data_IF_183668442765
#
_entry.id   IF_183668442765
#
_cell.length_a   1.000
_cell.length_b   1.000
_cell.length_c   1.000
_cell.angle_alpha   90.00
_cell.angle_beta   90.00
_cell.angle_gamma   90.00
#
_symmetry.space_group_name_H-M   'P 1'
#
loop_
_entity.id
_entity.type
_entity.pdbx_description
1 polymer ?
#
# COMPACT_ATOMS: atom_id res chain seq x y z
N UNK A 1 10.53 9.51 -8.06
CA UNK A 1 9.11 10.35 -8.84
C UNK A 1 8.53 12.13 -7.74
N UNK A 2 8.99 12.55 -8.37
CA UNK A 2 8.63 14.27 -7.77
C UNK A 2 7.25 14.64 -8.03
N UNK A 3 6.17 14.90 -6.76
CA UNK A 3 4.92 15.33 -6.99
C UNK A 3 3.82 14.46 -7.36
N UNK A 4 3.92 13.17 -7.19
CA UNK A 4 2.59 12.14 -7.63
C UNK A 4 1.86 11.91 -6.66
N UNK A 5 1.71 12.30 -5.50
CA UNK A 5 0.69 12.56 -4.63
C UNK A 5 -0.33 13.83 -4.50
N UNK A 6 0.02 14.81 -5.44
CA UNK A 6 -0.88 15.68 -5.95
C UNK A 6 -1.45 15.61 -7.58
N UNK A 7 -1.21 14.48 -7.51
CA UNK A 7 -1.86 13.42 -9.24
C UNK A 7 -3.39 13.04 -8.20
N UNK A 8 -4.31 13.76 -8.78
CA UNK A 8 -5.62 13.64 -8.35
C UNK A 8 -6.08 13.33 -6.68
N UNK A 9 -4.99 13.98 -5.78
CA UNK A 9 -5.34 13.63 -4.18
C UNK A 9 -5.88 12.83 -3.53
N UNK A 10 -5.51 11.51 -4.46
CA UNK A 10 -5.69 10.09 -4.15
C UNK A 10 -5.06 8.76 -3.88
N UNK A 11 -3.55 9.68 -4.11
CA UNK A 11 -2.29 8.54 -3.72
C UNK A 11 -1.79 9.17 -2.79
N UNK A 12 -1.07 8.21 -1.98
CA UNK A 12 -0.45 8.70 -0.85
C UNK A 12 0.89 7.71 -1.01
N UNK A 13 2.18 8.36 -0.59
CA UNK A 13 3.14 8.18 -0.83
C UNK A 13 4.09 7.19 0.34
N UNK A 14 3.57 7.34 1.95
CA UNK A 14 3.83 6.69 2.58
C UNK A 14 3.60 5.43 2.51
N UNK A 15 4.16 4.66 3.72
CA UNK A 15 4.10 2.67 4.06
C UNK A 15 2.86 2.55 4.70
N UNK A 16 2.25 1.16 4.16
CA UNK A 16 0.80 0.71 4.54
C UNK A 16 0.08 0.76 3.40
N UNK A 17 0.66 0.59 2.18
CA UNK A 17 0.15 0.65 0.58
C UNK A 17 0.87 -0.95 0.75
N UNK A 18 0.16 -1.98 0.16
CA UNK A 18 0.91 -3.60 -0.12
C UNK A 18 -0.03 -3.83 -1.74
N UNK A 19 0.73 -4.22 -2.89
CA UNK A 19 -0.40 -4.73 -3.93
C UNK A 19 -0.20 -5.99 -3.55
N UNK A 20 -1.70 -6.46 -4.26
CA UNK A 20 -2.27 -8.26 -3.80
C UNK A 20 -1.66 -8.53 -4.99
N UNK A 21 -0.63 -9.62 -4.90
CA UNK A 21 -0.04 -10.16 -6.90
C UNK A 21 -0.08 -11.76 -6.73
N UNK A 22 -0.99 -12.07 -7.57
CA UNK A 22 -1.36 -13.92 -7.91
C UNK A 22 0.32 -14.21 -7.53
N UNK A 23 0.26 -15.76 -7.95
CA UNK A 23 1.73 -16.28 -8.41
C UNK A 23 2.16 -16.28 -9.14
N UNK A 24 1.04 -16.34 -10.49
CA UNK A 24 1.04 -16.08 -11.55
C UNK A 24 1.77 -14.51 -12.42
N UNK A 25 2.06 -13.31 -10.86
CA UNK A 25 2.68 -12.09 -10.81
C UNK A 25 1.59 -11.22 -10.97
N UNK A 26 0.24 -11.65 -11.34
CA UNK A 26 -0.99 -10.46 -11.59
C UNK A 26 -0.88 -9.76 -10.59
N UNK A 27 -1.16 -8.43 -10.49
CA UNK A 27 -1.55 -7.31 -9.49
C UNK A 27 -3.22 -7.18 -10.18
N UNK A 28 -3.82 -7.92 -8.70
CA UNK A 28 -5.53 -8.08 -8.27
C UNK A 28 -6.10 -6.92 -7.62
N UNK A 29 -5.23 -6.37 -6.99
CA UNK A 29 -5.65 -5.12 -6.12
C UNK A 29 -4.64 -4.55 -4.90
N UNK A 30 -4.32 -3.96 -3.73
CA UNK A 30 -3.44 -3.58 -2.89
C UNK A 30 -4.83 -3.12 -1.94
N UNK A 31 -3.75 -3.74 -0.76
CA UNK A 31 -4.69 -3.32 0.76
C UNK A 31 -3.86 -2.21 1.33
N UNK A 32 -4.72 -1.00 1.89
CA UNK A 32 -4.25 0.29 2.41
C UNK A 32 -4.51 0.41 3.87
N UNK A 33 -3.51 0.21 4.86
CA UNK A 33 -3.62 0.55 6.37
C UNK A 33 -3.00 1.66 6.62
N UNK A 34 -3.86 2.45 7.55
CA UNK A 34 -3.58 3.84 8.02
C UNK A 34 -4.32 4.01 9.35
N UNK A 35 -3.68 4.44 10.60
CA UNK A 35 -3.81 4.03 11.81
C UNK A 35 -2.88 4.55 13.00
N UNK A 36 -1.63 4.47 13.02
CA UNK A 36 0.01 4.21 13.68
C UNK A 36 1.00 5.00 13.20
N UNK A 37 2.00 4.13 13.20
CA UNK A 37 3.68 4.98 12.93
C UNK A 37 3.08 3.90 11.51
N UNK A 38 4.13 4.32 10.66
CA UNK A 38 4.11 3.82 9.04
C UNK A 38 4.44 1.68 9.61
N UNK A 39 5.30 1.72 10.01
CA UNK A 39 6.09 0.84 10.69
C UNK A 39 4.76 0.12 11.45
N UNK A 40 3.52 0.15 11.52
CA UNK A 40 2.60 -0.38 12.15
C UNK A 40 1.88 -1.16 11.02
N UNK A 41 1.10 -0.10 10.05
CA UNK A 41 0.67 0.35 9.34
C UNK A 41 1.02 -0.70 8.20
N UNK A 42 2.53 -1.17 7.81
CA UNK A 42 3.03 -2.02 6.94
C UNK A 42 2.99 -3.55 7.72
N UNK A 43 3.44 -3.57 8.94
CA UNK A 43 3.28 -4.70 9.53
C UNK A 43 1.62 -5.53 9.43
N UNK A 44 0.86 -4.53 9.46
CA UNK A 44 -0.55 -4.77 9.34
C UNK A 44 -0.94 -4.92 8.16
N UNK A 45 -0.41 -4.39 7.14
CA UNK A 45 -0.38 -4.69 5.38
C UNK A 45 -0.18 -6.17 5.21
N UNK A 46 1.10 -6.50 5.69
CA UNK A 46 1.21 -7.87 5.47
C UNK A 46 1.02 -8.85 5.74
N UNK A 47 0.76 -8.35 7.03
CA UNK A 47 -0.73 -9.84 7.41
C UNK A 47 -1.88 -10.12 6.83
N UNK A 48 -2.19 -8.98 5.80
CA UNK A 48 -3.33 -9.36 5.02
C UNK A 48 -3.35 -10.13 3.66
N UNK A 49 -1.67 -10.34 3.26
CA UNK A 49 -1.09 -11.03 2.21
C UNK A 49 -0.69 -12.30 2.64
N UNK A 50 -0.46 -13.31 3.64
CA UNK A 50 -0.19 -14.00 4.61
C UNK A 50 -1.66 -15.06 4.02
#
# INVERSE_FOLDING_TARGET
MYNVEVAKGRLVTFGGGLPIVTTDGRVIGAVGVSGGKVSEDVTVAEACLT
#
